data_IF_339489173556
#
_entry.id   IF_339489173556
#
_cell.length_a   1.000
_cell.length_b   1.000
_cell.length_c   1.000
_cell.angle_alpha   90.00
_cell.angle_beta   90.00
_cell.angle_gamma   90.00
#
_symmetry.space_group_name_H-M   'P 1'
#
loop_
_entity.id
_entity.type
_entity.pdbx_description
1 polymer ?
#
# COMPACT_ATOMS: atom_id res chain seq x y z
N UNK A 1 2.57 -1.92 -17.67
CA UNK A 1 2.85 -1.23 -16.37
C UNK A 1 1.94 -1.50 -15.19
N UNK A 2 3.30 -1.63 -14.18
CA UNK A 2 2.47 -1.90 -13.11
C UNK A 2 1.31 -1.04 -12.33
N UNK A 3 0.47 -1.69 -11.58
CA UNK A 3 -0.62 -1.00 -10.99
C UNK A 3 -0.45 -1.23 -9.04
N UNK A 4 -0.37 -0.46 -8.22
CA UNK A 4 -0.90 -0.11 -6.87
C UNK A 4 -2.23 0.05 -6.58
N UNK A 5 -2.57 -0.68 -5.78
CA UNK A 5 -4.56 -0.55 -5.05
C UNK A 5 -4.62 -0.61 -3.71
N UNK A 6 -4.81 0.48 -2.94
CA UNK A 6 -4.60 0.88 -1.78
C UNK A 6 -6.23 1.17 -1.09
N UNK A 7 -7.09 0.10 -0.95
CA UNK A 7 -8.34 0.09 -0.33
C UNK A 7 -8.57 -0.74 0.59
N UNK A 8 -10.00 -1.02 0.69
CA UNK A 8 -10.20 -1.93 1.83
C UNK A 8 -10.24 -1.43 3.57
N UNK A 9 -10.23 0.11 3.59
CA UNK A 9 -9.54 0.48 4.93
C UNK A 9 -10.26 0.60 6.61
N UNK A 10 -11.70 0.24 5.55
CA UNK A 10 -12.95 -0.18 7.26
C UNK A 10 -12.93 0.87 7.82
N UNK A 11 -12.80 2.75 7.83
CA UNK A 11 -13.47 3.48 8.07
C UNK A 11 -11.96 3.70 9.05
N UNK A 12 -10.74 3.08 8.87
CA UNK A 12 -9.33 3.73 10.12
C UNK A 12 -8.53 3.99 8.94
N UNK A 13 -8.76 3.92 7.53
CA UNK A 13 -7.46 4.67 6.89
C UNK A 13 -6.68 5.79 6.75
N UNK A 14 -7.49 7.13 7.46
CA UNK A 14 -6.97 8.15 7.63
C UNK A 14 -5.54 8.37 8.71
N UNK A 15 -5.62 7.68 9.83
CA UNK A 15 -4.05 7.48 10.35
C UNK A 15 -2.80 6.92 9.64
N UNK A 16 -3.57 6.01 8.58
CA UNK A 16 -2.36 5.42 7.85
C UNK A 16 -2.21 6.03 6.35
N UNK A 17 -3.33 7.53 6.74
CA UNK A 17 -2.58 7.85 5.16
C UNK A 17 -1.50 8.66 4.80
N UNK A 18 -0.30 9.06 5.65
CA UNK A 18 1.13 9.48 5.74
C UNK A 18 2.04 8.19 5.06
N UNK A 19 1.50 7.09 5.93
CA UNK A 19 2.64 6.00 5.65
C UNK A 19 2.59 5.37 4.25
N UNK A 20 0.96 5.05 4.08
CA UNK A 20 0.35 4.67 2.40
C UNK A 20 0.92 5.50 1.38
N UNK A 21 0.82 6.69 1.79
CA UNK A 21 1.31 7.64 0.22
C UNK A 21 2.93 7.60 0.79
N UNK A 22 3.85 7.36 1.58
CA UNK A 22 5.11 7.01 1.46
C UNK A 22 5.31 5.74 0.61
N UNK A 23 4.64 4.97 0.68
CA UNK A 23 4.37 3.32 -0.06
C UNK A 23 4.29 3.54 -1.02
N UNK A 24 3.13 4.26 -1.51
CA UNK A 24 2.78 4.63 -3.21
C UNK A 24 3.93 5.46 -3.99
N UNK A 25 4.59 6.31 -3.05
CA UNK A 25 5.76 6.91 -3.81
C UNK A 25 6.81 6.56 -3.66
N UNK A 26 7.27 5.47 -3.18
CA UNK A 26 8.21 4.41 -3.24
C UNK A 26 8.05 3.40 -4.74
N UNK A 27 6.56 3.01 -4.39
CA UNK A 27 5.67 2.15 -5.65
C UNK A 27 6.24 2.66 -7.44
N UNK A 28 5.91 4.10 -7.16
CA UNK A 28 5.78 5.06 -8.27
C UNK A 28 7.34 5.16 -8.53
N UNK A 29 8.41 5.09 -7.89
CA UNK A 29 9.58 5.26 -7.82
C UNK A 29 10.28 4.21 -8.27
N UNK A 30 9.66 2.55 -8.18
CA UNK A 30 9.84 1.66 -8.86
C UNK A 30 11.01 0.81 -7.30
N UNK A 31 10.70 1.83 -6.12
CA UNK A 31 11.63 1.18 -5.25
C UNK A 31 11.28 0.05 -4.22
N UNK A 32 11.59 -0.84 -3.52
CA UNK A 32 10.90 -1.92 -2.49
C UNK A 32 10.38 -1.02 -1.09
N UNK A 33 9.40 -1.10 -0.67
CA UNK A 33 8.65 -1.03 0.66
C UNK A 33 9.54 -1.41 2.06
N UNK A 34 9.83 -1.01 2.71
CA UNK A 34 10.27 -1.07 3.76
C UNK A 34 9.33 -2.29 4.86
N UNK A 35 8.16 -2.37 4.82
CA UNK A 35 7.07 -2.90 5.23
C UNK A 35 6.86 -4.53 4.24
N UNK A 36 6.20 -5.35 5.51
CA UNK A 36 6.22 -6.65 4.27
C UNK A 36 4.42 -6.39 3.95
N UNK A 37 4.47 -6.46 2.83
CA UNK A 37 3.38 -6.39 2.63
C UNK A 37 2.19 -7.55 1.98
N UNK A 38 2.81 -8.63 2.41
CA UNK A 38 2.04 -9.92 1.74
C UNK A 38 0.73 -9.98 2.78
N UNK A 39 0.65 -9.67 3.83
CA UNK A 39 -0.88 -10.29 4.21
C UNK A 39 -1.82 -9.17 3.76
N UNK A 40 -1.95 -7.68 3.03
CA UNK A 40 -2.68 -7.17 1.96
C UNK A 40 -2.78 -7.50 0.76
N UNK A 41 -2.25 -8.83 0.29
CA UNK A 41 -2.44 -8.87 -1.28
C UNK A 41 -4.05 -8.98 -1.50
N UNK A 42 -4.09 -9.29 -3.00
CA UNK A 42 -5.48 -9.14 -3.28
C UNK A 42 -5.66 -10.62 -3.51
N UNK A 43 -4.72 -11.82 -3.31
CA UNK A 43 -4.84 -13.02 -3.89
C UNK A 43 -4.99 -13.68 -1.92
N UNK A 44 -5.16 -12.83 -0.85
CA UNK A 44 -5.36 -13.35 0.43
C UNK A 44 -6.95 -13.62 0.29
N UNK A 45 -7.89 -13.70 -0.51
CA UNK A 45 -9.14 -14.09 -0.71
C UNK A 45 -9.25 -15.90 -0.72
#
# INVERSE_FOLDING_TARGET
ADRLIISGLSGHGFKFATVLGEIAAQFAQGKPSKFDLTPFSLSRL
#
